data_IF_290603162661
#
_entry.id   IF_290603162661
#
_cell.length_a   1.000
_cell.length_b   1.000
_cell.length_c   1.000
_cell.angle_alpha   90.00
_cell.angle_beta   90.00
_cell.angle_gamma   90.00
#
_symmetry.space_group_name_H-M   'P 1'
#
loop_
_entity.id
_entity.type
_entity.pdbx_description
1 polymer ?
#
# COMPACT_ATOMS: atom_id res chain seq x y z
N UNK A 1 -22.83 -2.44 12.49
CA UNK A 1 -22.93 -0.85 12.52
C UNK A 1 -22.73 -0.76 10.72
N UNK A 2 -21.61 -0.85 10.92
CA UNK A 2 -21.11 -0.52 9.73
C UNK A 2 -21.80 -0.96 8.04
N UNK A 3 -21.84 -2.41 8.01
CA UNK A 3 -22.14 -3.21 7.12
C UNK A 3 -23.73 -2.61 6.92
N UNK A 4 -24.53 -2.21 7.82
CA UNK A 4 -26.01 -1.66 7.84
C UNK A 4 -25.93 -0.13 6.89
N UNK A 5 -24.83 0.40 7.31
CA UNK A 5 -24.45 1.56 6.60
C UNK A 5 -23.91 1.71 5.30
N UNK A 6 -24.46 0.29 4.65
CA UNK A 6 -23.59 0.58 3.27
C UNK A 6 -21.52 0.13 3.11
N UNK A 7 -21.37 -0.10 4.25
CA UNK A 7 -19.82 -0.45 3.49
C UNK A 7 -19.90 -1.70 3.18
N UNK A 8 -19.40 -2.25 1.97
CA UNK A 8 -19.40 -3.17 1.25
C UNK A 8 -17.53 -3.88 1.59
N UNK A 9 -16.82 -3.35 1.47
CA UNK A 9 -15.30 -3.82 1.85
C UNK A 9 -14.49 -3.37 2.92
N UNK A 10 -14.17 -4.46 3.74
CA UNK A 10 -13.40 -4.60 5.03
C UNK A 10 -12.26 -5.38 4.75
N UNK A 11 -11.25 -4.49 5.60
CA UNK A 11 -9.67 -4.48 5.45
C UNK A 11 -9.66 -5.44 6.91
N UNK A 12 -8.77 -6.30 7.33
CA UNK A 12 -8.43 -6.76 8.57
C UNK A 12 -7.22 -6.80 8.84
N UNK A 13 -6.66 -5.80 9.49
CA UNK A 13 -5.01 -6.07 9.89
C UNK A 13 -4.53 -7.34 10.68
N UNK A 14 -4.44 -8.34 9.77
CA UNK A 14 -4.21 -9.73 10.74
C UNK A 14 -2.57 -9.48 10.85
N UNK A 15 -1.68 -8.87 9.96
CA UNK A 15 -0.48 -8.78 10.23
C UNK A 15 0.82 -10.01 10.11
N UNK A 16 0.33 -10.56 11.00
CA UNK A 16 1.02 -12.34 11.16
C UNK A 16 0.37 -12.91 12.34
N UNK A 17 -0.02 -14.40 12.27
CA UNK A 17 -0.80 -15.17 13.31
C UNK A 17 -0.21 -16.04 14.20
N UNK A 18 1.67 -15.32 14.72
CA UNK A 18 1.91 -15.76 15.71
C UNK A 18 2.17 -14.60 17.06
N UNK A 19 1.58 -15.03 17.87
CA UNK A 19 1.12 -14.09 18.70
C UNK A 19 2.58 -13.30 19.77
N UNK A 20 3.59 -14.14 19.72
CA UNK A 20 5.15 -13.81 19.98
C UNK A 20 5.43 -12.55 19.16
N UNK A 21 5.21 -12.71 17.85
CA UNK A 21 5.77 -11.87 16.82
C UNK A 21 4.70 -10.68 16.82
N UNK A 22 3.20 -10.41 17.11
CA UNK A 22 2.24 -9.34 17.28
C UNK A 22 2.79 -9.12 18.20
N UNK A 23 3.07 -9.66 19.45
CA UNK A 23 3.39 -8.26 20.67
C UNK A 23 4.86 -8.25 20.23
N UNK A 24 5.67 -8.23 19.95
CA UNK A 24 7.23 -8.16 19.88
C UNK A 24 6.98 -6.88 19.02
N UNK A 25 6.73 -6.73 17.94
CA UNK A 25 5.87 -5.81 17.04
C UNK A 25 4.73 -4.74 17.64
N UNK A 26 4.55 -5.00 18.91
CA UNK A 26 3.72 -3.54 19.45
C UNK A 26 1.96 -3.76 19.24
N UNK A 27 1.31 -4.62 18.78
CA UNK A 27 0.61 -5.14 18.06
C UNK A 27 -0.80 -5.58 19.29
N UNK A 28 -2.08 -4.65 19.29
CA UNK A 28 -2.65 -4.66 20.34
C UNK A 28 -3.21 -6.38 20.30
N UNK A 29 -4.00 -6.77 19.24
CA UNK A 29 -4.35 -7.74 19.13
C UNK A 29 -3.44 -8.74 18.68
N UNK A 30 -4.47 -10.72 18.84
CA UNK A 30 -3.82 -11.79 18.83
C UNK A 30 -4.36 -12.70 17.85
N UNK A 31 -3.78 -13.73 17.54
CA UNK A 31 -4.76 -14.83 16.44
C UNK A 31 -6.04 -15.29 16.88
N UNK A 32 -6.19 -15.33 18.46
CA UNK A 32 -7.49 -16.19 18.85
C UNK A 32 -8.61 -14.43 18.54
N UNK A 33 -8.28 -12.90 18.46
CA UNK A 33 -8.74 -11.56 17.91
C UNK A 33 -9.29 -11.92 16.75
N UNK A 34 -7.74 -12.04 15.56
CA UNK A 34 -8.36 -12.15 14.34
C UNK A 34 -8.94 -13.33 13.91
N UNK A 35 -9.23 -14.50 14.37
CA UNK A 35 -9.99 -15.33 13.72
C UNK A 35 -11.68 -14.83 14.55
N UNK A 36 -12.04 -14.63 15.72
CA UNK A 36 -13.10 -14.12 16.11
C UNK A 36 -13.64 -12.85 15.25
N UNK A 37 -12.95 -11.90 15.15
CA UNK A 37 -13.27 -10.63 14.23
C UNK A 37 -13.27 -11.33 12.46
N UNK A 38 -12.76 -12.39 11.96
CA UNK A 38 -13.23 -12.83 10.76
C UNK A 38 -13.74 -13.49 10.77
N UNK A 39 -14.59 -14.61 11.58
CA UNK A 39 -15.61 -14.93 11.49
C UNK A 39 -16.79 -14.17 11.63
N UNK A 40 -16.75 -13.11 12.72
CA UNK A 40 -17.99 -12.22 12.43
C UNK A 40 -18.32 -11.37 11.25
N UNK A 41 -16.81 -11.16 10.40
CA UNK A 41 -17.17 -10.13 9.25
C UNK A 41 -17.81 -11.31 8.10
N UNK A 42 -17.39 -12.30 8.18
CA UNK A 42 -17.89 -13.56 7.23
C UNK A 42 -19.57 -13.77 7.84
N UNK A 43 -19.75 -14.35 8.74
CA UNK A 43 -21.40 -13.88 9.51
C UNK A 43 -22.48 -12.90 8.78
N UNK A 44 -21.71 -11.94 8.60
CA UNK A 44 -22.57 -10.52 8.76
C UNK A 44 -22.56 -10.07 7.11
N UNK A 45 -22.21 -10.96 6.35
CA UNK A 45 -22.16 -11.15 5.11
C UNK A 45 -21.15 -9.69 4.30
N UNK A 46 -20.18 -9.41 4.77
CA UNK A 46 -19.74 -8.51 3.80
C UNK A 46 -19.09 -8.96 2.55
N UNK A 47 -19.57 -7.95 1.30
CA UNK A 47 -19.74 -8.67 0.05
C UNK A 47 -17.86 -9.09 -0.18
N UNK A 48 -17.01 -7.94 0.71
CA UNK A 48 -15.61 -8.30 0.11
C UNK A 48 -14.88 -8.07 1.44
N UNK A 49 -14.04 -9.09 1.92
CA UNK A 49 -13.13 -8.96 3.70
C UNK A 49 -11.64 -9.38 2.31
N UNK A 50 -10.75 -8.49 3.10
CA UNK A 50 -9.24 -8.35 2.82
C UNK A 50 -8.67 -8.77 3.86
N UNK A 51 -7.41 -9.46 3.79
CA UNK A 51 -7.05 -9.53 5.16
C UNK A 51 -5.46 -8.77 4.32
N UNK A 52 -4.76 -7.96 5.70
CA UNK A 52 -3.37 -7.17 5.40
C UNK A 52 -2.86 -7.84 6.34
N UNK A 53 -1.28 -8.11 5.67
CA UNK A 53 -0.15 -9.09 5.87
C UNK A 53 1.23 -8.28 6.12
N UNK A 54 2.12 -8.27 6.66
CA UNK A 54 2.96 -7.41 6.76
C UNK A 54 4.39 -8.37 6.85
N UNK A 55 4.99 -8.66 5.65
CA UNK A 55 6.35 -9.37 5.82
C UNK A 55 7.77 -8.95 6.23
N UNK A 56 8.70 -9.53 6.72
CA UNK A 56 9.68 -9.45 7.63
C UNK A 56 9.55 -8.25 8.45
N UNK A 57 8.46 -9.14 9.50
CA UNK A 57 8.74 -7.97 10.93
C UNK A 57 9.37 -8.46 12.17
N UNK A 58 9.62 -7.70 12.96
CA UNK A 58 10.44 -8.40 14.14
C UNK A 58 10.27 -9.52 14.16
N UNK A 59 10.94 -10.18 14.43
CA UNK A 59 11.37 -11.70 14.95
C UNK A 59 11.40 -12.92 14.17
N UNK A 60 10.37 -12.10 12.77
CA UNK A 60 9.52 -13.39 12.06
C UNK A 60 10.44 -14.38 11.03
N UNK A 61 10.62 -15.33 11.20
CA UNK A 61 10.92 -16.16 10.14
C UNK A 61 10.42 -17.11 8.65
N UNK A 62 11.19 -17.53 7.83
CA UNK A 62 10.60 -17.95 6.85
C UNK A 62 9.82 -18.91 7.17
N UNK A 63 9.68 -19.70 7.79
CA UNK A 63 8.70 -20.71 8.56
C UNK A 63 7.35 -19.98 8.55
N UNK A 64 7.83 -19.14 9.96
CA UNK A 64 6.41 -18.67 10.85
C UNK A 64 5.37 -17.47 9.54
N UNK A 65 6.63 -16.98 8.47
CA UNK A 65 6.02 -16.42 7.01
C UNK A 65 5.16 -17.26 6.23
N UNK A 66 5.66 -18.64 6.15
CA UNK A 66 4.99 -19.61 5.45
C UNK A 66 4.01 -20.35 6.17
N UNK A 67 3.65 -20.37 7.36
CA UNK A 67 2.40 -20.86 7.74
C UNK A 67 1.38 -19.32 8.14
N UNK A 68 2.11 -18.00 7.90
CA UNK A 68 1.09 -16.90 8.14
C UNK A 68 0.30 -16.73 6.74
N UNK A 69 1.01 -17.46 6.29
CA UNK A 69 0.49 -17.01 4.24
C UNK A 69 -0.50 -18.53 4.33
N UNK A 70 -0.14 -19.58 4.45
CA UNK A 70 -1.02 -20.98 4.64
C UNK A 70 -2.20 -20.15 5.36
N UNK A 71 -2.45 -19.80 6.62
CA UNK A 71 -3.87 -19.67 7.37
C UNK A 71 -4.08 -18.74 6.46
N UNK A 72 -3.66 -17.55 6.10
CA UNK A 72 -4.37 -17.01 5.86
C UNK A 72 -5.39 -17.14 3.95
N UNK A 73 -4.42 -18.11 3.56
CA UNK A 73 -5.14 -19.27 2.02
C UNK A 73 -6.41 -20.25 3.17
N UNK A 74 -6.07 -20.66 4.14
CA UNK A 74 -7.47 -21.18 4.64
C UNK A 74 -8.20 -20.55 5.19
N UNK A 75 -8.47 -19.59 5.69
CA UNK A 75 -9.24 -18.52 6.25
C UNK A 75 -10.14 -18.62 4.24
N UNK A 76 -9.30 -18.18 3.17
CA UNK A 76 -10.22 -17.71 2.30
C UNK A 76 -10.71 -16.30 1.81
N UNK A 77 -9.77 -15.20 2.23
CA UNK A 77 -10.62 -14.04 2.29
C UNK A 77 -10.93 -13.78 0.50
N UNK A 78 -11.71 -12.45 0.15
CA UNK A 78 -11.94 -12.12 -1.07
C UNK A 78 -10.94 -11.18 -1.58
N UNK A 79 -9.44 -11.00 -1.01
CA UNK A 79 -8.17 -10.35 -0.91
C UNK A 79 -7.50 -10.43 0.03
N UNK A 80 -5.84 -10.22 -0.43
CA UNK A 80 -4.97 -10.23 0.39
C UNK A 80 -4.14 -9.18 0.09
N UNK A 81 -3.80 -8.31 0.96
CA UNK A 81 -2.88 -6.97 0.96
C UNK A 81 -1.66 -7.20 1.72
N UNK A 82 -0.02 -7.64 1.18
CA UNK A 82 1.26 -7.72 1.69
C UNK A 82 2.14 -6.79 1.23
N UNK A 83 2.30 -6.36 2.91
CA UNK A 83 3.22 -5.31 2.48
C UNK A 83 4.51 -5.40 3.48
N UNK A 84 5.69 -5.13 2.64
CA UNK A 84 7.27 -5.34 3.11
C UNK A 84 7.30 -4.36 4.36
N UNK A 85 7.43 -4.73 5.67
CA UNK A 85 8.05 -3.86 6.52
C UNK A 85 9.16 -3.29 6.36
N UNK A 86 8.61 -1.48 6.30
CA UNK A 86 9.62 -0.53 6.61
C UNK A 86 9.54 0.08 8.07
N UNK A 87 10.53 0.52 8.37
CA UNK A 87 10.98 0.72 9.43
C UNK A 87 11.33 2.31 9.73
N UNK A 88 10.13 3.48 9.49
CA UNK A 88 10.25 4.52 9.68
C UNK A 88 11.46 5.22 10.94
N UNK A 89 12.50 6.19 10.49
CA UNK A 89 13.17 6.51 11.21
C UNK A 89 12.72 7.15 12.71
N UNK A 90 11.45 7.35 13.13
CA UNK A 90 11.06 8.46 14.28
C UNK A 90 9.88 7.00 14.89
N UNK A 91 10.13 6.05 14.74
CA UNK A 91 9.29 4.70 15.61
C UNK A 91 10.10 4.34 16.54
N UNK A 92 9.17 3.88 17.42
CA UNK A 92 10.04 3.42 19.25
C UNK A 92 11.26 2.33 18.76
N UNK A 93 10.58 1.50 17.70
CA UNK A 93 11.38 0.57 17.57
C UNK A 93 12.68 1.10 17.03
N UNK A 94 12.81 1.53 15.79
CA UNK A 94 13.95 2.27 15.22
C UNK A 94 14.98 2.97 16.56
N UNK A 95 14.63 3.77 17.04
CA UNK A 95 15.08 3.93 18.09
C UNK A 95 16.17 3.54 19.09
N UNK A 96 15.18 2.37 19.29
CA UNK A 96 15.67 1.26 20.48
C UNK A 96 16.67 0.44 19.78
N UNK A 97 16.18 -0.21 18.79
CA UNK A 97 17.68 -0.73 17.32
C UNK A 97 18.60 0.30 17.40
N UNK A 98 18.84 1.32 17.28
CA UNK A 98 19.43 2.52 16.97
C UNK A 98 20.66 2.48 18.45
N UNK A 99 19.58 2.37 20.03
CA UNK A 99 20.13 2.49 20.99
C UNK A 99 20.98 1.41 21.38
N UNK A 100 21.02 0.26 20.48
CA UNK A 100 21.69 -1.07 21.20
C UNK A 100 20.74 -1.84 21.83
N UNK A 101 19.62 -1.41 22.53
CA UNK A 101 19.16 -1.68 23.73
C UNK A 101 18.24 -3.01 23.48
N UNK A 102 17.64 -3.74 22.13
CA UNK A 102 17.58 -4.76 22.01
C UNK A 102 18.85 -6.16 21.88
N UNK A 103 18.64 -7.20 22.09
CA UNK A 103 19.58 -8.34 21.57
C UNK A 103 19.01 -8.82 20.36
N UNK A 104 18.66 -8.47 19.83
CA UNK A 104 18.08 -8.86 18.44
C UNK A 104 19.35 -8.47 17.43
N UNK A 105 20.36 -10.38 17.19
CA UNK A 105 21.31 -10.57 16.50
C UNK A 105 21.22 -9.75 15.00
N UNK A 106 19.72 -9.70 14.36
CA UNK A 106 18.83 -9.28 13.28
C UNK A 106 17.53 -9.02 13.38
N UNK A 107 17.47 -7.70 13.94
CA UNK A 107 15.85 -7.67 13.68
C UNK A 107 14.76 -7.46 13.23
N UNK A 108 15.46 -7.56 11.70
CA UNK A 108 14.34 -7.23 10.37
C UNK A 108 15.04 -7.85 9.38
N UNK A 109 14.23 -8.79 8.86
CA UNK A 109 14.36 -9.37 7.58
C UNK A 109 15.33 -8.24 6.49
N UNK A 110 16.27 -8.70 5.83
CA UNK A 110 16.89 -7.56 4.74
C UNK A 110 15.57 -7.56 3.41
N UNK A 111 15.90 -6.18 2.82
CA UNK A 111 14.98 -6.49 1.78
C UNK A 111 14.96 -7.60 0.16
N UNK A 112 16.12 -8.00 0.24
CA UNK A 112 16.43 -9.45 -0.83
C UNK A 112 15.39 -10.71 0.09
N UNK A 113 15.32 -11.06 1.19
CA UNK A 113 14.93 -12.08 2.04
C UNK A 113 12.75 -11.13 1.84
N UNK A 114 12.89 -9.89 2.07
CA UNK A 114 11.25 -9.71 2.14
C UNK A 114 10.76 -9.86 0.98
N UNK A 115 11.20 -9.56 -0.13
CA UNK A 115 10.70 -9.74 -1.47
C UNK A 115 10.75 -10.87 -1.55
N UNK A 116 11.61 -11.79 -1.76
CA UNK A 116 11.80 -13.43 -1.72
C UNK A 116 10.47 -13.83 -0.98
N UNK A 117 10.03 -13.40 0.23
CA UNK A 117 8.72 -13.91 1.10
C UNK A 117 7.63 -13.40 0.51
N UNK A 118 7.70 -12.39 0.27
CA UNK A 118 6.21 -12.06 -0.90
C UNK A 118 6.15 -12.30 -2.07
N UNK A 119 7.16 -12.67 -3.05
CA UNK A 119 6.98 -13.41 -4.21
C UNK A 119 6.36 -14.95 -4.12
N UNK A 120 7.26 -15.63 -3.16
CA UNK A 120 6.58 -16.81 -2.52
C UNK A 120 5.21 -16.59 -2.40
N UNK A 121 4.80 -15.90 -1.48
CA UNK A 121 3.48 -15.89 -1.04
C UNK A 121 2.86 -15.05 -2.14
N UNK A 122 2.89 -14.57 -3.23
CA UNK A 122 1.88 -14.33 -4.32
C UNK A 122 2.15 -15.56 -5.07
N UNK A 123 2.81 -16.47 -5.17
CA UNK A 123 2.68 -17.82 -6.06
C UNK A 123 1.81 -18.73 -5.24
N UNK A 124 2.48 -19.03 -3.95
CA UNK A 124 0.77 -19.68 -2.99
C UNK A 124 -0.43 -19.41 -3.37
N UNK A 125 -0.96 -18.03 -3.00
CA UNK A 125 -1.91 -17.61 -3.47
C UNK A 125 -2.80 -17.30 -5.21
N UNK A 126 -1.54 -17.35 -5.82
CA UNK A 126 -2.19 -18.21 -6.84
C UNK A 126 -1.99 -19.85 -7.22
N UNK A 127 -1.65 -20.12 -6.48
CA UNK A 127 -1.63 -21.62 -6.64
C UNK A 127 -3.44 -22.25 -6.08
N UNK A 128 -3.59 -20.86 -4.83
CA UNK A 128 -5.12 -21.04 -4.17
C UNK A 128 -6.06 -20.43 -4.91
N UNK A 129 -5.63 -20.00 -6.44
CA UNK A 129 -6.72 -19.58 -7.13
C UNK A 129 -6.69 -17.84 -7.16
N UNK A 130 -5.94 -17.03 -6.61
CA UNK A 130 -5.79 -15.77 -6.35
C UNK A 130 -5.18 -15.10 -7.64
N UNK A 131 -5.22 -14.07 -8.21
CA UNK A 131 -4.54 -13.45 -8.96
C UNK A 131 -3.61 -11.95 -8.41
N UNK A 132 -2.60 -11.59 -8.61
CA UNK A 132 -1.85 -10.05 -8.26
C UNK A 132 -2.31 -9.20 -8.93
N UNK A 133 -2.75 -8.39 -8.05
CA UNK A 133 -3.84 -7.41 -9.29
C UNK A 133 -2.94 -5.62 -8.94
N UNK A 134 -1.81 -5.82 -8.01
CA UNK A 134 -0.96 -4.96 -7.84
C UNK A 134 0.57 -5.17 -6.75
N UNK A 135 1.12 -4.32 -6.74
CA UNK A 135 2.57 -4.70 -5.99
C UNK A 135 2.12 -5.38 -4.61
N UNK A 136 0.84 -4.80 -3.94
CA UNK A 136 0.40 -5.50 -3.17
C UNK A 136 -0.51 -6.31 -2.33
N UNK A 137 -1.25 -6.73 -3.63
CA UNK A 137 -2.77 -7.11 -3.18
C UNK A 137 -3.03 -8.29 -4.44
N UNK A 138 -2.91 -9.42 -4.15
CA UNK A 138 -4.03 -10.64 -4.74
C UNK A 138 -5.61 -10.70 -4.67
N UNK A 139 -6.11 -11.01 -5.67
CA UNK A 139 -7.73 -11.01 -5.44
C UNK A 139 -8.21 -12.40 -5.77
N UNK A 140 -9.24 -12.45 -5.37
CA UNK A 140 -9.67 -14.36 -5.70
C UNK A 140 -10.67 -14.04 -7.27
N UNK A 141 -11.42 -12.97 -7.44
CA UNK A 141 -12.27 -13.17 -8.03
C UNK A 141 -12.03 -11.71 -9.06
N UNK A 142 -11.30 -11.68 -10.02
CA UNK A 142 -10.69 -10.91 -11.07
C UNK A 142 -12.04 -10.14 -11.65
N UNK A 143 -12.57 -9.15 -10.92
CA UNK A 143 -13.89 -7.99 -11.94
C UNK A 143 -15.04 -8.27 -10.68
N UNK A 144 -14.71 -8.81 -9.46
CA UNK A 144 -15.90 -8.81 -9.04
C UNK A 144 -15.15 -7.87 -7.61
N UNK A 145 -13.87 -8.58 -6.90
CA UNK A 145 -13.01 -8.09 -5.96
C UNK A 145 -12.57 -6.56 -6.37
N UNK A 146 -12.87 -5.54 -5.91
CA UNK A 146 -12.46 -4.38 -6.52
C UNK A 146 -11.93 -3.72 -5.02
N UNK A 147 -10.89 -2.64 -5.15
CA UNK A 147 -10.65 -1.91 -4.15
C UNK A 147 -10.45 -0.03 -4.62
N UNK A 148 -12.46 0.17 -5.41
CA UNK A 148 -12.07 1.20 -6.05
C UNK A 148 -12.01 3.03 -4.98
N UNK A 149 -12.03 2.75 -3.84
CA UNK A 149 -10.98 3.91 -3.28
C UNK A 149 -9.80 4.04 -3.79
N UNK A 150 -9.03 2.94 -3.97
CA UNK A 150 -7.60 3.01 -4.04
C UNK A 150 -7.45 3.64 -5.51
N UNK A 151 -8.04 2.62 -6.07
CA UNK A 151 -8.26 2.87 -7.83
C UNK A 151 -8.87 4.33 -8.28
N UNK A 152 -9.96 4.74 -7.66
CA UNK A 152 -9.99 6.02 -8.17
C UNK A 152 -9.07 7.21 -7.48
N UNK A 153 -8.05 7.19 -6.13
CA UNK A 153 -8.02 7.69 -5.66
C UNK A 153 -6.13 7.86 -6.73
N UNK A 154 -5.70 6.62 -7.18
CA UNK A 154 -4.83 6.44 -7.89
C UNK A 154 -4.88 7.05 -9.61
N UNK A 155 -6.06 7.34 -9.77
CA UNK A 155 -6.56 8.20 -10.77
C UNK A 155 -6.81 9.72 -10.69
N UNK A 156 -6.26 10.17 -9.23
CA UNK A 156 -6.88 11.71 -9.06
C UNK A 156 -7.85 11.95 -8.54
N UNK A 157 -8.54 11.19 -8.30
CA UNK A 157 -10.46 11.71 -7.80
C UNK A 157 -10.18 12.56 -6.56
N UNK A 158 -10.93 13.17 -6.46
CA UNK A 158 -11.37 13.82 -5.26
C UNK A 158 -11.45 13.36 -4.24
N UNK A 159 -10.49 13.06 -2.91
CA UNK A 159 -10.87 12.87 -1.55
C UNK A 159 -11.29 14.02 -0.03
N UNK A 160 -12.21 13.92 0.07
CA UNK A 160 -12.50 14.40 1.85
C UNK A 160 -11.59 14.21 2.69
N UNK A 161 -11.00 14.71 3.14
CA UNK A 161 -10.32 14.82 4.40
C UNK A 161 -11.35 14.80 5.99
N UNK A 162 -11.26 13.57 6.20
CA UNK A 162 -12.02 13.66 7.60
C UNK A 162 -11.51 13.03 8.93
N UNK A 163 -11.31 13.40 10.19
CA UNK A 163 -10.75 13.28 10.99
C UNK A 163 -9.51 14.18 11.14
N UNK A 164 -8.70 13.43 12.75
CA UNK A 164 -7.54 14.08 12.96
C UNK A 164 -6.13 13.77 12.19
N UNK A 165 -5.18 14.84 12.11
CA UNK A 165 -4.56 14.80 10.79
C UNK A 165 -4.28 13.68 9.38
N UNK A 166 -5.61 13.69 9.04
CA UNK A 166 -6.06 13.55 7.46
C UNK A 166 -5.64 14.18 6.77
N UNK A 167 -5.47 13.22 5.67
CA UNK A 167 -4.81 13.78 4.16
C UNK A 167 -5.76 13.99 2.82
N UNK A 168 -6.60 14.73 2.51
CA UNK A 168 -7.69 14.99 1.63
C UNK A 168 -7.04 15.31 -0.16
N UNK A 169 -7.36 15.47 -0.98
CA UNK A 169 -7.29 15.84 -2.26
C UNK A 169 -8.44 16.08 -2.86
N UNK A 170 -8.55 17.21 -3.16
CA UNK A 170 -9.78 18.44 -3.33
C UNK A 170 -9.41 19.18 -4.53
N UNK A 171 -9.99 19.12 -5.63
CA UNK A 171 -9.59 20.40 -7.17
C UNK A 171 -8.40 19.90 -7.57
N UNK A 172 -7.71 19.27 -7.00
CA UNK A 172 -5.91 19.23 -7.59
C UNK A 172 -4.99 19.48 -6.04
N UNK A 173 -5.74 20.10 -4.95
CA UNK A 173 -5.13 20.70 -4.14
C UNK A 173 -5.21 19.49 -2.99
N UNK A 174 -3.51 19.24 -2.16
CA UNK A 174 -3.37 18.24 -1.46
C UNK A 174 -3.37 19.14 -0.48
N UNK A 175 -4.55 18.34 0.60
CA UNK A 175 -5.12 19.43 1.91
C UNK A 175 -4.47 18.05 2.94
N UNK A 176 -4.22 18.91 4.47
CA UNK A 176 -3.81 18.00 5.97
C UNK A 176 -4.98 18.86 7.06
N UNK A 177 -5.12 17.89 7.41
CA UNK A 177 -5.95 18.68 8.52
C UNK A 177 -5.30 19.19 9.90
N UNK A 178 -5.38 19.34 10.89
CA UNK A 178 -4.85 19.56 12.18
C UNK A 178 -4.56 18.59 12.78
N UNK A 179 -3.58 18.31 13.93
CA UNK A 179 -3.08 17.24 13.88
C UNK A 179 -3.04 16.92 14.90
N UNK A 180 -3.99 17.82 15.98
CA UNK A 180 -3.84 17.42 17.50
C UNK A 180 -5.34 17.19 17.54
N UNK A 181 -6.25 16.29 18.59
CA UNK A 181 -7.31 16.34 18.69
C UNK A 181 -8.56 17.66 19.24
N UNK A 182 -7.57 18.55 20.27
CA UNK A 182 -8.06 19.64 20.67
C UNK A 182 -8.54 21.07 19.42
N UNK A 183 -7.45 21.10 18.38
CA UNK A 183 -7.39 21.73 17.99
C UNK A 183 -8.47 21.70 16.41
N UNK A 184 -8.25 19.97 16.26
CA UNK A 184 -9.47 19.68 14.81
C UNK A 184 -11.02 19.94 16.04
N UNK A 185 -11.13 19.56 16.79
CA UNK A 185 -12.35 19.44 17.42
C UNK A 185 -12.72 21.23 17.68
N UNK A 186 -11.63 21.76 18.51
CA UNK A 186 -12.26 23.72 18.20
C UNK A 186 -12.60 23.83 17.06
N UNK A 187 -11.72 23.94 16.18
CA UNK A 187 -12.24 24.08 14.85
C UNK A 187 -13.51 23.88 14.04
N UNK A 188 -13.60 22.05 13.80
CA UNK A 188 -15.38 22.09 13.72
C UNK A 188 -16.39 22.59 14.80
N UNK A 189 -16.27 22.82 15.79
CA UNK A 189 -17.16 23.13 16.79
C UNK A 189 -17.18 24.67 15.95
N UNK A 190 -16.32 26.10 15.92
CA UNK A 190 -16.73 26.83 15.42
C UNK A 190 -17.15 26.76 14.15
N UNK A 191 -17.29 26.19 13.55
CA UNK A 191 -18.20 26.20 12.02
C UNK A 191 -16.75 26.19 10.83
N UNK A 192 -15.41 25.98 11.60
CA UNK A 192 -14.02 26.07 10.42
C UNK A 192 -13.73 25.01 9.88
N UNK A 193 -13.10 24.46 8.76
CA UNK A 193 -12.40 23.79 8.35
C UNK A 193 -11.23 23.79 8.94
N UNK A 194 -10.72 22.48 9.20
CA UNK A 194 -9.87 22.04 10.54
C UNK A 194 -8.38 22.03 9.96
N UNK A 195 -8.55 23.25 8.86
CA UNK A 195 -6.96 22.72 7.65
C UNK A 195 -5.95 23.12 8.51
N UNK A 196 -4.84 22.22 8.48
CA UNK A 196 -3.17 22.38 9.05
C UNK A 196 -2.51 23.32 8.04
N UNK A 197 -2.46 22.76 6.77
CA UNK A 197 -2.14 22.75 5.53
C UNK A 197 -1.84 22.86 4.28
N UNK A 198 -1.85 22.98 2.99
CA UNK A 198 -2.51 22.84 1.70
C UNK A 198 -1.01 23.49 0.85
N UNK A 199 -0.75 21.92 -0.06
CA UNK A 199 -0.21 21.93 -1.65
C UNK A 199 -1.15 22.43 -3.11
N UNK A 200 -0.64 22.71 -3.08
CA UNK A 200 -1.56 23.34 -4.86
C UNK A 200 -0.28 22.30 -6.20
N UNK A 201 -0.41 21.24 -6.14
CA UNK A 201 0.24 21.03 -7.12
C UNK A 201 0.50 21.30 -8.38
N UNK A 202 1.75 21.65 -9.24
CA UNK A 202 1.37 22.16 -10.79
C UNK A 202 1.22 21.00 -11.28
N UNK A 203 0.81 21.32 -12.56
CA UNK A 203 0.26 20.04 -13.67
C UNK A 203 0.94 18.87 -13.66
N UNK A 204 2.56 19.27 -14.24
CA UNK A 204 3.72 17.94 -14.16
C UNK A 204 3.47 17.07 -12.80
N UNK A 205 3.83 17.57 -11.83
CA UNK A 205 3.42 17.21 -10.45
C UNK A 205 2.34 16.62 -10.29
N UNK A 206 1.00 16.56 -10.79
CA UNK A 206 -0.52 15.89 -10.28
C UNK A 206 0.26 14.69 -11.82
N UNK A 207 0.55 14.55 -12.74
CA UNK A 207 0.92 14.03 -13.66
C UNK A 207 1.59 12.82 -13.43
N UNK A 208 2.77 12.98 -12.75
CA UNK A 208 4.02 12.23 -12.04
C UNK A 208 3.03 11.83 -11.63
N UNK A 209 2.76 12.08 -9.94
CA UNK A 209 1.49 11.17 -8.81
C UNK A 209 0.81 10.15 -9.49
N UNK A 210 -0.18 10.56 -10.70
CA UNK A 210 -0.71 9.70 -10.90
C UNK A 210 0.03 8.38 -11.74
N UNK A 211 0.90 8.96 -12.32
CA UNK A 211 1.80 7.79 -13.21
C UNK A 211 2.23 6.84 -12.02
N UNK A 212 2.99 6.80 -11.19
CA UNK A 212 3.70 6.29 -10.50
C UNK A 212 2.70 5.23 -9.20
N UNK A 213 1.20 6.32 -9.23
CA UNK A 213 0.34 5.61 -8.23
C UNK A 213 0.32 4.46 -9.52
N UNK A 214 -0.12 4.77 -10.22
CA UNK A 214 -0.76 3.69 -11.28
C UNK A 214 0.09 2.75 -12.00
N UNK A 215 1.64 2.87 -11.79
CA UNK A 215 2.05 1.93 -11.85
C UNK A 215 2.54 0.97 -10.95
N UNK A 216 2.01 1.12 -9.78
CA UNK A 216 1.94 0.01 -8.75
C UNK A 216 0.78 -1.07 -8.98
N UNK A 217 -0.15 -0.62 -9.82
CA UNK A 217 -1.20 -1.89 -10.52
C UNK A 217 -0.09 -2.69 -11.57
N UNK A 218 1.09 -2.56 -11.48
CA UNK A 218 1.81 -3.19 -12.70
C UNK A 218 1.37 -2.98 -14.66
N UNK A 219 0.81 -2.20 -14.32
CA UNK A 219 0.73 -1.53 -15.82
C UNK A 219 -0.23 -0.79 -15.65
N UNK A 220 0.07 0.25 -16.75
CA UNK A 220 -0.48 1.54 -17.31
C UNK A 220 -0.33 1.48 -18.79
N UNK A 221 -1.69 2.62 -19.07
CA UNK A 221 -2.11 2.90 -20.34
C UNK A 221 -1.39 4.31 -20.53
N UNK A 222 -0.64 4.52 -21.51
CA UNK A 222 -0.04 5.49 -21.74
C UNK A 222 -1.10 6.86 -22.82
N UNK A 223 -2.10 6.29 -23.56
CA UNK A 223 -3.39 6.76 -23.69
C UNK A 223 -3.63 7.62 -22.74
N UNK A 224 -4.41 6.51 -21.51
CA UNK A 224 -4.74 7.66 -20.45
C UNK A 224 -4.15 8.79 -20.33
N UNK A 225 -2.43 9.15 -19.87
CA UNK A 225 -1.94 10.27 -19.69
C UNK A 225 -1.54 11.42 -20.88
N UNK A 226 -2.27 10.85 -22.05
CA UNK A 226 -2.22 11.71 -23.50
C UNK A 226 -3.73 12.45 -23.11
N UNK A 227 -4.62 11.42 -22.90
CA UNK A 227 -5.75 12.13 -23.19
C UNK A 227 -6.20 13.10 -22.02
N UNK A 228 -5.83 12.67 -20.65
CA UNK A 228 -5.99 13.51 -19.26
C UNK A 228 -5.25 14.64 -19.48
N UNK A 229 -3.94 14.66 -19.72
CA UNK A 229 -2.95 15.13 -19.37
C UNK A 229 -1.97 16.39 -20.54
N UNK A 230 -2.79 15.45 -22.23
CA UNK A 230 -2.02 16.29 -23.26
C UNK A 230 -0.10 15.63 -23.11
N UNK A 231 0.17 14.76 -22.52
CA UNK A 231 1.40 14.41 -22.66
C UNK A 231 1.81 12.97 -22.55
N UNK A 232 2.69 12.74 -23.58
CA UNK A 232 3.25 11.15 -24.50
C UNK A 232 3.92 11.03 -23.18
N UNK A 233 4.01 10.22 -22.04
CA UNK A 233 4.34 9.84 -21.01
C UNK A 233 5.94 9.55 -21.97
N UNK A 234 5.82 8.30 -22.53
CA UNK A 234 6.95 7.45 -23.41
C UNK A 234 7.81 8.41 -23.39
N UNK A 235 7.18 9.80 -24.53
CA UNK A 235 8.81 10.59 -24.63
C UNK A 235 9.42 11.26 -23.45
N UNK A 236 8.19 11.79 -22.76
CA UNK A 236 8.60 12.18 -21.70
C UNK A 236 9.50 12.03 -20.40
N UNK A 237 9.38 10.63 -20.86
CA UNK A 237 9.90 10.01 -19.49
C UNK A 237 11.04 8.93 -19.71
N UNK A 238 11.39 8.66 -21.20
CA UNK A 238 11.95 8.04 -22.14
C UNK A 238 13.01 7.52 -21.48
N UNK A 239 14.03 8.36 -20.85
CA UNK A 239 15.16 7.54 -19.81
C UNK A 239 14.78 6.49 -18.78
N UNK A 240 13.51 7.19 -17.90
CA UNK A 240 12.98 6.49 -17.13
C UNK A 240 12.60 4.96 -17.38
N UNK A 241 12.00 4.91 -18.51
CA UNK A 241 11.83 3.55 -19.03
C UNK A 241 12.93 2.68 -19.63
N UNK A 242 13.28 3.41 -20.38
CA UNK A 242 14.58 2.65 -20.81
C UNK A 242 15.52 2.32 -19.72
N UNK A 243 15.84 2.84 -18.63
CA UNK A 243 16.46 2.50 -17.33
C UNK A 243 15.64 1.66 -16.78
N UNK A 244 14.13 1.04 -16.60
CA UNK A 244 13.64 -0.01 -16.05
C UNK A 244 13.30 -1.12 -16.68
N UNK A 245 13.65 -0.86 -18.18
CA UNK A 245 13.82 -2.22 -19.58
C UNK A 245 15.32 -2.96 -19.27
N UNK A 246 16.00 -1.85 -19.30
CA UNK A 246 17.41 -2.64 -19.04
C UNK A 246 17.71 -3.30 -17.97
N UNK A 247 17.11 -2.63 -16.68
CA UNK A 247 16.90 -4.04 -15.48
C UNK A 247 16.39 -4.69 -15.49
N UNK A 248 15.39 -5.11 -16.80
CA UNK A 248 14.81 -6.18 -16.49
C UNK A 248 13.37 -6.22 -15.86
N UNK A 249 12.96 -4.77 -15.22
CA UNK A 249 11.91 -4.46 -14.42
C UNK A 249 10.72 -4.15 -15.38
N UNK A 250 11.09 -3.98 -16.50
CA UNK A 250 9.60 -4.48 -17.86
C UNK A 250 9.54 -5.54 -18.61
N UNK A 251 7.99 -5.90 -18.53
CA UNK A 251 8.11 -7.10 -19.48
C UNK A 251 7.13 -6.48 -20.96
N UNK A 252 6.88 -5.41 -20.99
CA UNK A 252 6.35 -4.67 -22.12
C UNK A 252 6.16 -2.82 -21.98
N UNK A 253 6.82 -2.16 -22.99
CA UNK A 253 6.92 -0.72 -23.30
C UNK A 253 6.50 -0.41 -24.91
N UNK A 254 5.10 -0.07 -24.55
CA UNK A 254 4.50 0.21 -25.53
C UNK A 254 3.51 1.21 -25.98
N UNK A 255 3.04 1.88 -27.15
CA UNK A 255 2.21 2.95 -26.99
C UNK A 255 0.66 2.78 -26.84
N UNK A 256 0.44 0.81 -26.46
CA UNK A 256 -0.78 0.69 -25.79
C UNK A 256 -0.71 0.75 -24.70
N UNK A 257 0.30 0.01 -23.80
CA UNK A 257 0.59 -0.66 -22.58
C UNK A 257 2.15 -0.32 -22.58
N UNK A 258 2.31 0.10 -21.02
CA UNK A 258 3.85 -0.51 -20.20
C UNK A 258 3.49 -1.35 -19.04
N UNK A 259 3.88 -2.47 -19.07
CA UNK A 259 3.76 -3.29 -17.69
C UNK A 259 5.28 -3.49 -17.32
N UNK A 260 5.25 -3.68 -15.79
CA UNK A 260 5.78 -4.21 -14.92
C UNK A 260 6.12 -5.86 -15.15
N UNK A 261 7.66 -6.32 -15.13
CA UNK A 261 8.01 -7.71 -14.87
C UNK A 261 7.27 -8.54 -13.24
N UNK A 262 7.08 -9.55 -12.75
CA UNK A 262 7.33 -9.65 -11.36
C UNK A 262 8.54 -8.87 -10.49
N UNK A 263 9.39 -9.01 -10.94
CA UNK A 263 10.55 -8.65 -9.91
C UNK A 263 10.36 -6.96 -9.87
N UNK A 264 9.98 -6.50 -11.23
CA UNK A 264 9.82 -5.06 -11.18
C UNK A 264 8.81 -4.34 -10.27
N UNK A 265 7.51 -5.24 -10.49
CA UNK A 265 6.27 -4.80 -9.54
C UNK A 265 6.64 -5.09 -8.41
N UNK A 266 7.14 -6.01 -7.43
CA UNK A 266 8.17 -6.46 -5.99
C UNK A 266 8.78 -5.32 -5.55
N UNK A 267 9.55 -4.67 -6.68
CA UNK A 267 10.48 -3.40 -6.21
C UNK A 267 9.59 -2.18 -6.82
N UNK A 268 8.75 -2.03 -6.74
CA UNK A 268 8.08 -0.71 -7.61
C UNK A 268 8.16 0.43 -6.65
N UNK A 269 8.35 0.37 -5.36
CA UNK A 269 8.52 1.73 -4.58
C UNK A 269 9.70 2.31 -4.67
N UNK A 270 10.69 1.21 -4.87
CA UNK A 270 12.20 1.67 -4.96
C UNK A 270 12.24 2.09 -6.18
N UNK A 271 11.57 1.97 -7.46
CA UNK A 271 11.44 2.21 -8.92
C UNK A 271 11.25 3.38 -9.08
N UNK A 272 10.09 4.15 -8.63
CA UNK A 272 9.28 5.36 -8.69
C UNK A 272 9.79 6.34 -8.51
N UNK A 273 10.65 6.73 -7.95
CA UNK A 273 12.13 7.96 -8.07
C UNK A 273 12.52 8.16 -8.81
N UNK A 274 12.55 7.45 -9.94
CA UNK A 274 12.73 7.79 -11.49
C UNK A 274 12.09 8.22 -11.82
N UNK A 275 11.00 8.57 -12.03
CA UNK A 275 9.94 9.30 -12.69
C UNK A 275 10.09 10.76 -11.94
N UNK A 276 10.44 11.14 -10.76
CA UNK A 276 10.68 11.89 -9.78
C UNK A 276 10.70 13.63 -10.21
N UNK A 277 10.42 14.42 -10.15
CA UNK A 277 11.19 15.86 -10.48
C UNK A 277 12.46 15.84 -9.65
N UNK A 278 13.83 16.57 -10.07
CA UNK A 278 14.95 16.67 -9.83
C UNK A 278 14.81 17.29 -7.82
N UNK A 279 14.24 18.22 -7.99
CA UNK A 279 13.61 19.30 -6.62
C UNK A 279 13.25 18.00 -5.58
N UNK A 280 12.24 17.05 -6.09
CA UNK A 280 11.67 15.84 -5.47
C UNK A 280 12.91 14.81 -4.79
N UNK A 281 14.07 14.17 -5.85
CA UNK A 281 14.74 13.74 -5.20
C UNK A 281 15.73 13.53 -4.42
N UNK A 282 15.72 12.18 -3.66
CA UNK A 282 16.12 12.16 -1.86
C UNK A 282 15.10 12.43 -1.11
N UNK A 283 13.86 13.29 -0.85
CA UNK A 283 12.47 13.31 -0.32
C UNK A 283 12.15 11.74 0.57
N UNK A 284 12.56 11.82 1.95
CA UNK A 284 12.21 10.67 2.35
C UNK A 284 10.79 10.69 2.58
N UNK A 285 10.16 9.51 2.27
CA UNK A 285 8.90 9.40 2.69
C UNK A 285 8.69 8.78 4.19
N UNK A 286 8.33 9.60 4.45
CA UNK A 286 7.65 9.15 6.07
C UNK A 286 5.98 8.95 6.26
#
# INVERSE_FOLDING_TARGET
>A
MIRRLGVTRLSLGVENFDDPILELNGRAHRSGEIDRAYRCARSLNFPQINIDLIAGMLGETEENWKVTVDKTIALDPDSVTIYQMELPFNTTISRDLMKGTQQFADPVANWSTKRRWVAEAFEALERAGYHVGSAYTAVKQRGKTRFVYRDRLWQGADMAALGVASFGHVNGVHMQNLDTWETYTAAVDAGRLPLSRAYRPTHEERLIRELVLQLKLGTIQPAYFQEKYGVAILSRFAEAFASLTADGYTAEVSQDRVSLTRDGLLRVDVLLPRFFLPEHAGIRYT
#
